data_IF_506214430498
#
_entry.id   IF_506214430498
#
_cell.length_a   1.000
_cell.length_b   1.000
_cell.length_c   1.000
_cell.angle_alpha   90.00
_cell.angle_beta   90.00
_cell.angle_gamma   90.00
#
_symmetry.space_group_name_H-M   'P 1'
#
loop_
_entity.id
_entity.type
_entity.pdbx_description
1 polymer ?
#
# COMPACT_ATOMS: atom_id res chain seq x y z
N UNK A 1 12.58 -61.28 14.56
CA UNK A 1 11.55 -59.79 14.40
C UNK A 1 11.17 -60.31 13.19
N UNK A 2 9.96 -60.51 12.66
CA UNK A 2 9.45 -61.10 11.15
C UNK A 2 8.59 -60.01 10.46
N UNK A 3 8.93 -59.19 9.50
CA UNK A 3 8.51 -58.30 9.14
C UNK A 3 7.18 -58.69 8.03
N UNK A 4 6.34 -58.65 8.36
CA UNK A 4 4.75 -59.04 7.75
C UNK A 4 4.96 -58.33 6.42
N UNK A 5 5.36 -59.21 5.24
CA UNK A 5 5.27 -58.35 4.19
C UNK A 5 3.53 -57.87 3.33
N UNK A 6 2.72 -56.67 3.30
CA UNK A 6 1.86 -56.60 2.96
C UNK A 6 1.26 -56.86 1.96
N UNK A 7 -0.07 -57.68 1.76
CA UNK A 7 -0.05 -57.73 0.70
C UNK A 7 -0.94 -56.48 -0.16
N UNK A 8 -0.72 -56.54 -1.73
CA UNK A 8 -1.11 -55.72 -2.94
C UNK A 8 -2.55 -54.95 -2.38
N UNK A 9 -3.27 -55.54 -1.70
CA UNK A 9 -4.51 -54.96 -1.44
C UNK A 9 -3.77 -53.88 -0.44
N UNK A 10 -3.51 -54.31 0.00
CA UNK A 10 -3.47 -53.86 1.50
C UNK A 10 -2.16 -52.74 1.12
N UNK A 11 -1.57 -52.38 0.44
CA UNK A 11 -0.64 -51.28 0.02
C UNK A 11 -1.32 -50.35 -0.57
N UNK A 12 -2.26 -50.76 -1.22
CA UNK A 12 -3.08 -49.95 -2.30
C UNK A 12 -3.61 -49.21 -1.16
N UNK A 13 -3.93 -49.37 -0.31
CA UNK A 13 -4.86 -48.97 0.77
C UNK A 13 -4.30 -47.67 1.69
N UNK A 14 -3.10 -48.50 2.20
CA UNK A 14 -2.02 -47.64 3.11
C UNK A 14 -1.89 -46.50 2.15
N UNK A 15 -1.64 -46.73 0.73
CA UNK A 15 -1.54 -45.62 -0.06
C UNK A 15 -2.39 -44.72 -0.37
N UNK A 16 -3.39 -45.44 -0.79
CA UNK A 16 -5.05 -43.88 -0.28
C UNK A 16 -4.68 -43.53 0.35
N UNK A 17 -4.58 -43.96 1.58
CA UNK A 17 -4.85 -43.39 2.87
C UNK A 17 -3.80 -42.41 3.39
N UNK A 18 -2.32 -42.70 2.50
CA UNK A 18 -1.16 -41.46 2.47
C UNK A 18 -1.22 -40.51 1.85
N UNK A 19 -1.98 -40.40 0.93
CA UNK A 19 -2.55 -39.48 -0.22
C UNK A 19 -3.65 -38.73 0.31
N UNK A 20 -4.55 -39.09 1.17
CA UNK A 20 -6.08 -38.23 1.43
C UNK A 20 -5.22 -37.93 2.83
N UNK A 21 -4.59 -38.13 3.89
CA UNK A 21 -3.77 -37.72 5.05
C UNK A 21 -3.21 -35.99 4.56
N UNK A 22 -2.28 -36.22 3.24
CA UNK A 22 -1.48 -35.44 2.95
C UNK A 22 -2.20 -33.90 1.96
N UNK A 23 -3.48 -34.57 1.88
CA UNK A 23 -4.20 -33.11 1.34
C UNK A 23 -5.61 -32.67 2.68
N UNK A 24 -5.37 -32.65 3.73
CA UNK A 24 -5.74 -32.65 4.79
C UNK A 24 -5.33 -31.68 5.66
N UNK A 25 -4.30 -31.26 5.38
CA UNK A 25 -3.62 -29.68 5.94
C UNK A 25 -4.04 -28.92 5.62
N UNK A 26 -5.57 -28.19 5.89
CA UNK A 26 -5.84 -27.00 5.39
C UNK A 26 -4.91 -25.40 5.83
N UNK A 27 -4.88 -24.56 4.85
CA UNK A 27 -3.92 -23.36 5.93
C UNK A 27 -4.19 -22.98 7.15
N UNK A 28 -3.28 -23.11 8.11
CA UNK A 28 -3.70 -22.64 9.25
C UNK A 28 -4.66 -20.93 9.22
N UNK A 29 -5.42 -21.35 9.52
CA UNK A 29 -6.57 -20.05 9.37
C UNK A 29 -5.95 -18.96 11.08
N UNK A 30 -5.56 -19.46 11.83
CA UNK A 30 -5.52 -19.09 12.63
C UNK A 30 -4.31 -17.55 12.54
N UNK A 31 -3.55 -18.36 11.83
CA UNK A 31 -2.29 -17.44 11.39
C UNK A 31 -2.76 -16.32 10.34
N UNK A 32 -4.18 -16.54 9.72
CA UNK A 32 -4.69 -14.95 9.26
C UNK A 32 -5.39 -13.99 10.30
N UNK A 33 -5.76 -14.44 11.36
CA UNK A 33 -5.74 -13.44 12.19
C UNK A 33 -5.02 -12.14 12.70
N UNK A 34 -3.76 -12.87 12.79
CA UNK A 34 -2.53 -11.58 13.14
C UNK A 34 -2.07 -10.75 11.65
N UNK A 35 -1.84 -11.44 10.56
CA UNK A 35 -1.62 -11.06 9.28
C UNK A 35 -2.71 -10.24 8.59
N UNK A 36 -3.73 -10.60 9.45
CA UNK A 36 -4.94 -9.71 8.64
C UNK A 36 -4.78 -8.17 9.78
N UNK A 37 -5.18 -8.51 11.16
CA UNK A 37 -4.87 -7.23 11.75
C UNK A 37 -3.52 -6.31 11.42
N UNK A 38 -2.32 -7.39 11.01
CA UNK A 38 -1.25 -5.94 10.37
C UNK A 38 -1.98 -5.75 9.10
N UNK A 39 -2.03 -6.08 8.05
CA UNK A 39 -2.49 -5.82 6.72
C UNK A 39 -3.47 -4.69 7.43
N UNK A 40 -4.29 -4.94 7.70
CA UNK A 40 -5.46 -3.70 8.08
C UNK A 40 -4.88 -2.57 8.63
N UNK A 41 -3.48 -2.29 10.02
CA UNK A 41 -3.02 -1.23 10.15
C UNK A 41 -2.38 -0.91 9.34
N UNK A 42 -1.58 -1.52 8.35
CA UNK A 42 -0.63 -0.88 7.25
C UNK A 42 -1.40 -0.68 6.09
N UNK A 43 -2.80 -1.20 5.99
CA UNK A 43 -3.86 -0.24 5.10
C UNK A 43 -4.08 1.15 5.59
N UNK A 44 -4.92 0.90 6.56
CA UNK A 44 -5.57 2.36 7.29
C UNK A 44 -4.40 3.57 7.82
N UNK A 45 -3.09 2.90 7.94
CA UNK A 45 -2.04 4.23 7.92
C UNK A 45 -2.04 4.89 6.49
N UNK A 46 -1.62 4.15 5.61
CA UNK A 46 -1.00 4.35 4.16
C UNK A 46 -2.24 5.07 3.38
N UNK A 47 -3.61 4.52 3.84
CA UNK A 47 -4.37 5.69 3.11
C UNK A 47 -4.91 6.68 4.01
N UNK A 48 -4.46 6.90 5.10
CA UNK A 48 -4.60 8.11 6.23
C UNK A 48 -3.59 8.91 5.87
N UNK A 49 -2.50 8.68 5.65
CA UNK A 49 -1.06 9.57 5.00
C UNK A 49 -1.22 9.99 3.79
N UNK A 50 -1.80 8.83 2.38
CA UNK A 50 -2.05 9.84 1.43
C UNK A 50 -3.27 10.92 1.14
N UNK A 51 -4.69 10.64 2.07
CA UNK A 51 -5.39 11.50 2.14
C UNK A 51 -4.72 13.06 3.08
N UNK A 52 -3.79 12.81 4.05
CA UNK A 52 -3.46 13.69 4.70
C UNK A 52 -2.07 14.91 4.06
N UNK A 53 -1.76 14.17 3.02
CA UNK A 53 -0.52 14.81 1.96
C UNK A 53 -1.71 15.41 0.90
N UNK A 54 -2.66 14.98 0.38
CA UNK A 54 -3.73 15.15 -0.80
C UNK A 54 -4.29 16.44 -0.16
N UNK A 55 -4.83 16.56 0.50
CA UNK A 55 -5.65 17.44 1.42
C UNK A 55 -4.67 18.66 1.56
N UNK A 56 -3.36 18.70 2.42
CA UNK A 56 -2.43 19.70 2.27
C UNK A 56 -1.86 20.22 0.86
N UNK A 57 -1.79 19.12 -0.20
CA UNK A 57 -2.00 19.51 -1.02
C UNK A 57 -2.86 19.98 -2.48
N UNK A 58 -4.27 20.67 -1.85
CA UNK A 58 -5.50 21.29 -2.55
C UNK A 58 -5.72 20.01 -3.39
N UNK A 59 -5.74 18.58 -3.10
CA UNK A 59 -5.82 17.66 -3.35
C UNK A 59 -5.28 17.17 -5.07
N UNK A 60 -4.26 17.87 -4.75
CA UNK A 60 -3.03 17.75 -5.91
C UNK A 60 -1.93 16.59 -5.95
N UNK A 61 -1.58 15.38 -5.81
CA UNK A 61 -0.88 14.74 -5.61
C UNK A 61 0.25 15.07 -5.32
N UNK A 62 1.51 14.72 -4.32
CA UNK A 62 3.01 15.37 -4.07
C UNK A 62 3.80 15.04 -5.08
N UNK A 63 4.09 16.10 -5.11
CA UNK A 63 5.66 15.82 -6.28
C UNK A 63 6.93 14.95 -5.59
N UNK A 64 7.81 14.42 -6.45
CA UNK A 64 8.71 13.07 -6.16
C UNK A 64 9.96 13.65 -6.70
N UNK A 65 10.96 13.88 -6.19
CA UNK A 65 12.15 14.07 -7.29
C UNK A 65 12.32 15.38 -7.81
N UNK A 66 12.23 16.57 -7.00
CA UNK A 66 12.20 18.03 -7.36
C UNK A 66 13.44 18.34 -7.43
N UNK A 67 13.47 18.68 -8.64
CA UNK A 67 15.12 20.01 -8.91
C UNK A 67 14.94 20.72 -8.53
N UNK A 68 16.06 21.60 -8.42
CA UNK A 68 16.02 23.38 -7.73
C UNK A 68 15.28 24.11 -8.64
N UNK A 69 15.25 23.49 -9.87
CA UNK A 69 15.08 24.68 -10.81
C UNK A 69 13.31 24.50 -10.33
N UNK A 70 12.52 23.42 -10.41
CA UNK A 70 11.37 22.98 -9.76
C UNK A 70 11.07 23.65 -8.49
N UNK A 71 11.79 23.55 -7.34
CA UNK A 71 12.21 24.18 -6.50
C UNK A 71 11.75 26.20 -6.87
N UNK A 72 12.92 26.15 -7.37
CA UNK A 72 12.48 27.90 -7.50
C UNK A 72 11.37 28.13 -8.18
N UNK A 73 10.51 27.36 -8.91
CA UNK A 73 9.11 27.56 -9.70
C UNK A 73 8.10 27.65 -8.65
N UNK A 74 8.10 26.65 -7.74
CA UNK A 74 7.11 26.52 -6.67
C UNK A 74 7.04 27.38 -6.16
N UNK A 75 8.34 27.95 -5.40
CA UNK A 75 8.40 29.27 -4.94
C UNK A 75 8.00 30.29 -5.62
N UNK A 76 7.73 30.61 -6.97
CA UNK A 76 7.65 31.78 -7.33
C UNK A 76 5.80 31.70 -7.92
N UNK A 77 5.72 30.37 -8.05
CA UNK A 77 4.16 30.16 -7.99
C UNK A 77 3.38 30.32 -6.63
N UNK A 78 3.81 30.25 -5.62
CA UNK A 78 3.65 30.38 -3.98
C UNK A 78 3.83 31.92 -3.87
N UNK A 79 4.20 32.49 -4.27
CA UNK A 79 4.74 34.36 -4.56
C UNK A 79 3.02 35.00 -5.19
N UNK A 80 2.97 34.27 -6.05
CA UNK A 80 1.54 34.41 -7.54
C UNK A 80 0.83 34.23 -6.76
N UNK A 81 -0.24 33.36 -5.71
CA UNK A 81 -0.92 32.60 -5.70
C UNK A 81 -1.40 32.44 -4.02
N UNK A 82 -0.14 32.40 -3.15
CA UNK A 82 -0.30 32.83 -2.00
C UNK A 82 -0.31 31.23 -1.33
N UNK A 83 -0.38 30.24 -2.16
CA UNK A 83 -0.52 28.50 -1.52
C UNK A 83 0.81 27.78 -2.51
N UNK A 84 1.38 27.28 -1.65
CA UNK A 84 2.84 26.53 -2.35
C UNK A 84 1.77 24.93 -3.01
N UNK A 85 0.88 24.92 -3.78
CA UNK A 85 -0.07 23.97 -4.49
C UNK A 85 -0.63 25.24 -5.25
N UNK A 86 -0.72 26.11 -5.32
CA UNK A 86 -1.77 27.17 -6.20
C UNK A 86 -1.44 27.39 -7.85
N UNK A 87 -2.28 27.47 -8.71
CA UNK A 87 -1.72 27.15 -10.24
C UNK A 87 -2.92 28.15 -10.49
N UNK A 88 -2.51 29.79 -11.55
CA UNK A 88 -3.26 30.71 -11.73
C UNK A 88 -2.63 30.45 -13.20
N UNK A 89 -3.75 30.96 -14.27
CA UNK A 89 -3.77 31.37 -15.67
C UNK A 89 -3.81 32.58 -16.07
N UNK A 90 -3.81 33.43 -15.34
CA UNK A 90 -4.25 35.02 -15.38
C UNK A 90 -3.10 35.70 -16.13
N UNK A 91 -3.50 36.49 -17.26
CA UNK A 91 -2.10 36.99 -17.60
C UNK A 91 -1.82 38.65 -17.02
N UNK A 92 -3.05 38.32 -16.19
CA UNK A 92 -2.18 39.72 -15.10
C UNK A 92 -1.79 39.22 -14.14
N UNK A 93 -0.59 40.23 -13.74
CA UNK A 93 -0.01 39.50 -12.48
C UNK A 93 -0.96 40.63 -11.17
N UNK A 94 -1.35 39.36 -10.17
CA UNK A 94 -2.00 39.72 -9.36
C UNK A 94 -1.47 40.48 -8.31
N UNK A 95 -2.09 42.22 -7.98
CA UNK A 95 -1.76 43.03 -7.09
C UNK A 95 -0.80 42.27 -6.06
N UNK A 96 0.21 42.90 -5.86
CA UNK A 96 1.27 42.49 -4.42
C UNK A 96 -0.02 42.96 -3.45
N UNK A 97 -0.32 42.29 -2.70
CA UNK A 97 -1.30 42.65 -0.83
C UNK A 97 -0.46 44.01 -0.10
N UNK A 98 -0.95 44.62 -0.05
CA UNK A 98 -1.16 46.27 0.04
C UNK A 98 -0.04 45.90 1.14
N UNK A 99 1.27 46.32 1.79
CA UNK A 99 1.81 46.26 3.09
C UNK A 99 1.23 47.30 4.22
N UNK A 100 0.13 47.00 4.55
CA UNK A 100 -0.20 47.78 5.85
C UNK A 100 0.58 47.11 6.43
#
# INVERSE_FOLDING_TARGET
MTMKVPRMREMRENLLDSWLSTTTMPVPWEALIPTALLVSMFAVTGTLANVSFRAQNQWKPPRYHLEHFEVSLMERDKKLTGHLRGQTSDPAIPQPPSSS
#
